data_IF_795819913669
#
_entry.id   IF_795819913669
#
_cell.length_a   1.000
_cell.length_b   1.000
_cell.length_c   1.000
_cell.angle_alpha   90.00
_cell.angle_beta   90.00
_cell.angle_gamma   90.00
#
_symmetry.space_group_name_H-M   'P 1'
#
loop_
_entity.id
_entity.type
_entity.pdbx_description
1 polymer ?
#
# COMPACT_ATOMS: atom_id res chain seq x y z
N UNK A 1 42.68 -10.83 -2.26
CA UNK A 1 41.85 -9.76 -3.62
C UNK A 1 40.55 -10.83 -3.86
N UNK A 2 39.43 -10.15 -3.21
CA UNK A 2 38.69 -11.13 -3.36
C UNK A 2 37.56 -11.09 -4.70
N UNK A 3 37.15 -11.67 -6.01
CA UNK A 3 37.12 -11.18 -6.94
C UNK A 3 35.00 -10.89 -6.82
N UNK A 4 34.92 -9.62 -7.35
CA UNK A 4 33.07 -9.10 -7.05
C UNK A 4 32.41 -9.67 -7.95
N UNK A 5 31.41 -10.54 -7.35
CA UNK A 5 30.47 -11.60 -8.38
C UNK A 5 29.56 -11.01 -9.06
N UNK A 6 29.94 -11.13 -10.28
CA UNK A 6 29.16 -10.14 -11.46
C UNK A 6 27.86 -11.38 -11.62
N UNK A 7 27.24 -11.06 -10.45
CA UNK A 7 25.67 -11.47 -10.63
C UNK A 7 25.40 -9.97 -12.33
N UNK A 8 24.89 -11.03 -13.42
CA UNK A 8 24.26 -10.40 -14.14
C UNK A 8 22.85 -9.49 -13.53
N UNK A 9 22.50 -8.13 -14.02
CA UNK A 9 20.87 -8.02 -14.08
C UNK A 9 20.10 -8.20 -14.65
N UNK A 10 20.59 -9.32 -15.59
CA UNK A 10 19.53 -10.03 -16.14
C UNK A 10 18.89 -11.45 -15.51
N UNK A 11 18.62 -11.63 -13.96
CA UNK A 11 18.28 -12.68 -13.34
C UNK A 11 16.69 -11.81 -12.65
N UNK A 12 17.16 -11.13 -12.17
CA UNK A 12 15.89 -10.31 -11.65
C UNK A 12 14.80 -10.24 -11.84
N UNK A 13 14.53 -10.18 -13.68
CA UNK A 13 13.56 -9.79 -14.09
C UNK A 13 12.16 -10.75 -14.35
N UNK A 14 12.58 -12.13 -13.78
CA UNK A 14 11.44 -13.27 -14.31
C UNK A 14 10.95 -13.61 -12.95
N UNK A 15 11.15 -13.09 -11.54
CA UNK A 15 10.84 -13.18 -10.50
C UNK A 15 8.93 -13.18 -10.75
N UNK A 16 8.34 -13.70 -10.36
CA UNK A 16 6.74 -13.64 -9.93
C UNK A 16 6.63 -12.15 -8.95
N UNK A 17 7.43 -12.61 -8.20
CA UNK A 17 7.26 -11.79 -6.81
C UNK A 17 8.39 -10.16 -7.16
N UNK A 18 8.71 -10.11 -8.29
CA UNK A 18 9.75 -9.00 -8.78
C UNK A 18 9.58 -7.82 -7.78
N UNK A 19 8.35 -7.31 -8.44
CA UNK A 19 7.59 -5.98 -7.92
C UNK A 19 7.87 -5.83 -6.56
N UNK A 20 7.49 -6.89 -5.39
CA UNK A 20 7.04 -6.86 -3.97
C UNK A 20 8.74 -6.81 -3.29
N UNK A 21 10.03 -7.02 -3.68
CA UNK A 21 10.69 -7.15 -2.98
C UNK A 21 12.29 -6.36 -4.08
N UNK A 22 11.80 -5.79 -5.16
CA UNK A 22 12.57 -4.84 -6.14
C UNK A 22 12.95 -3.62 -5.37
N UNK A 23 12.29 -2.60 -4.65
CA UNK A 23 12.35 -1.69 -4.16
C UNK A 23 12.91 -1.52 -2.82
N UNK A 24 12.63 -2.82 -2.19
CA UNK A 24 13.47 -2.78 -0.74
C UNK A 24 14.51 -3.20 -0.93
N UNK A 25 14.95 -4.11 -1.50
CA UNK A 25 16.36 -4.76 -2.33
C UNK A 25 16.94 -3.48 -2.68
N UNK A 26 16.60 -2.54 -3.44
CA UNK A 26 17.37 -1.13 -3.77
C UNK A 26 17.88 -0.42 -2.96
N UNK A 27 16.53 -0.30 -1.93
CA UNK A 27 16.88 1.34 -1.26
C UNK A 27 17.95 0.69 0.12
N UNK A 28 17.71 -0.23 0.23
CA UNK A 28 18.38 -0.91 1.55
C UNK A 28 19.95 -0.99 1.12
N UNK A 29 19.97 -1.66 0.06
CA UNK A 29 22.00 -1.43 -0.62
C UNK A 29 22.18 -0.25 -0.82
N UNK A 30 21.62 0.86 -0.77
CA UNK A 30 22.21 1.82 -1.45
C UNK A 30 22.55 3.17 -0.12
N UNK A 31 23.99 3.21 -0.27
CA UNK A 31 24.71 3.68 1.17
C UNK A 31 24.12 5.10 1.47
N UNK A 32 23.78 5.55 0.36
CA UNK A 32 22.90 6.93 0.43
C UNK A 32 21.70 7.23 1.12
N UNK A 33 20.48 5.73 0.96
CA UNK A 33 19.33 5.97 1.30
C UNK A 33 19.57 5.00 2.48
N UNK A 34 19.82 3.54 2.89
CA UNK A 34 19.45 2.70 3.51
C UNK A 34 19.46 3.55 5.51
N UNK A 35 20.17 4.59 6.10
CA UNK A 35 19.77 5.54 6.94
C UNK A 35 18.22 5.75 7.37
N UNK A 36 17.57 5.91 6.07
CA UNK A 36 16.56 6.96 5.63
C UNK A 36 15.22 5.30 5.41
N UNK A 37 15.74 4.66 5.58
CA UNK A 37 14.65 3.42 5.76
C UNK A 37 13.45 3.68 6.98
N UNK A 38 12.42 3.84 6.48
CA UNK A 38 11.41 2.79 7.60
C UNK A 38 10.56 2.04 6.92
N UNK A 39 10.64 1.18 7.47
CA UNK A 39 9.97 -0.36 7.43
C UNK A 39 8.55 -0.30 8.15
N UNK A 40 8.01 0.44 6.96
CA UNK A 40 6.30 0.78 6.94
C UNK A 40 6.03 1.45 6.15
N UNK A 41 5.05 0.74 5.06
CA UNK A 41 4.51 1.03 3.69
C UNK A 41 3.03 1.99 4.38
N UNK A 42 2.66 2.42 5.21
CA UNK A 42 1.91 3.24 5.75
C UNK A 42 0.09 2.52 4.83
N UNK A 43 0.29 1.35 4.62
CA UNK A 43 -1.04 0.90 4.51
C UNK A 43 -1.54 -0.28 4.99
N UNK A 44 -3.06 -0.09 5.67
CA UNK A 44 -3.80 -1.31 6.53
C UNK A 44 -4.26 -2.33 5.41
N UNK A 45 -3.65 -3.56 5.72
CA UNK A 45 -3.68 -4.55 5.05
C UNK A 45 -4.08 -5.83 5.86
N UNK A 46 -5.58 -6.52 6.30
CA UNK A 46 -6.33 -7.08 6.58
C UNK A 46 -5.62 -8.65 5.53
N UNK A 47 -5.69 -10.19 6.96
CA UNK A 47 -5.53 -11.38 6.13
C UNK A 47 -6.64 -12.29 7.01
N UNK A 48 -7.14 -12.93 6.17
CA UNK A 48 -7.97 -14.24 6.80
C UNK A 48 -7.00 -15.11 7.48
N UNK A 49 -7.22 -15.82 8.47
CA UNK A 49 -7.01 -16.76 8.96
C UNK A 49 -7.61 -18.27 8.87
N UNK A 50 -6.81 -19.29 8.05
CA UNK A 50 -5.62 -18.97 7.26
C UNK A 50 -5.54 -18.18 6.63
N UNK A 51 -3.98 -17.39 5.81
CA UNK A 51 -4.17 -16.29 4.89
C UNK A 51 -4.70 -17.17 3.14
N UNK A 52 -5.45 -16.61 2.18
CA UNK A 52 -5.66 -16.39 1.45
C UNK A 52 -4.24 -15.90 0.23
N UNK A 53 -4.49 -16.12 -0.55
CA UNK A 53 -3.82 -15.80 -1.94
C UNK A 53 -4.19 -14.22 -1.96
N UNK A 54 -5.02 -13.39 -1.63
CA UNK A 54 -5.39 -11.93 -1.26
C UNK A 54 -5.67 -11.80 -0.30
N UNK A 55 -5.55 -10.41 -0.27
CA UNK A 55 -5.96 -9.84 1.06
C UNK A 55 -7.46 -10.01 1.24
N UNK A 56 -7.56 -9.53 2.71
CA UNK A 56 -9.13 -9.56 2.79
C UNK A 56 -9.98 -8.48 2.26
N UNK A 57 -11.01 -8.40 1.82
CA UNK A 57 -11.89 -7.64 1.23
C UNK A 57 -11.88 -6.63 2.88
N UNK A 58 -12.24 -5.30 2.73
CA UNK A 58 -12.24 -4.49 3.93
C UNK A 58 -14.10 -4.27 3.95
N UNK A 59 -14.33 -4.42 4.75
CA UNK A 59 -15.90 -4.17 5.40
C UNK A 59 -15.58 -3.10 6.40
N UNK A 60 -17.31 -2.73 6.96
CA UNK A 60 -17.74 -1.97 7.98
C UNK A 60 -17.44 -2.75 9.36
N UNK A 61 -17.16 -3.75 8.91
CA UNK A 61 -16.88 -4.53 10.32
C UNK A 61 -15.46 -4.40 10.59
N UNK A 62 -14.63 -3.68 9.73
CA UNK A 62 -12.99 -3.63 10.06
C UNK A 62 -12.64 -2.18 10.34
N UNK A 63 -13.56 -1.37 10.42
CA UNK A 63 -13.58 0.01 10.29
C UNK A 63 -12.77 0.49 11.69
N UNK A 64 -13.01 -0.12 12.98
CA UNK A 64 -12.49 0.50 14.04
C UNK A 64 -11.05 -0.05 13.76
N UNK A 65 -10.70 -1.12 13.51
CA UNK A 65 -9.43 -1.61 13.45
C UNK A 65 -8.88 -0.74 12.15
N UNK A 66 -9.33 -0.39 11.06
CA UNK A 66 -8.65 0.49 9.72
C UNK A 66 -8.14 1.74 10.47
N UNK A 67 -9.32 2.37 11.73
CA UNK A 67 -8.99 4.03 12.17
C UNK A 67 -7.53 3.76 13.21
N UNK A 68 -7.79 2.83 14.03
CA UNK A 68 -6.91 1.77 14.99
C UNK A 68 -5.48 2.20 13.90
N UNK A 69 -5.53 1.30 13.21
CA UNK A 69 -4.26 1.39 12.85
C UNK A 69 -3.18 2.43 12.19
N UNK A 70 -3.98 3.41 12.52
CA UNK A 70 -2.97 5.08 11.80
C UNK A 70 -2.84 5.01 10.90
N UNK A 71 -2.88 3.75 9.64
CA UNK A 71 -2.66 3.54 8.35
C UNK A 71 -3.43 5.01 7.31
N UNK A 72 -2.92 5.65 6.77
CA UNK A 72 -3.92 6.70 5.95
C UNK A 72 -4.33 5.61 4.85
N UNK A 73 -3.42 4.94 4.24
CA UNK A 73 -4.35 4.19 3.10
C UNK A 73 -4.72 2.79 3.67
N UNK A 74 -6.04 2.26 2.79
CA UNK A 74 -6.37 1.47 3.15
C UNK A 74 -6.46 0.23 1.99
N UNK A 75 -6.13 -0.70 2.23
CA UNK A 75 -6.37 -1.98 0.89
C UNK A 75 -7.60 -2.18 0.22
N UNK A 76 -8.16 -3.63 -0.09
CA UNK A 76 -9.09 -3.91 -1.14
C UNK A 76 -10.86 -3.73 -0.68
N UNK A 77 -11.60 -2.31 -1.36
CA UNK A 77 -12.64 -2.59 -0.98
C UNK A 77 -13.49 -3.27 -1.78
N UNK A 78 -14.75 -3.07 -1.81
CA UNK A 78 -15.60 -3.53 -3.17
C UNK A 78 -15.88 -2.60 -3.24
N UNK A 79 -16.13 -2.53 -4.87
CA UNK A 79 -17.04 -1.22 -5.50
C UNK A 79 -18.32 -1.16 -4.85
N UNK A 80 -18.84 0.08 -4.74
CA UNK A 80 -19.98 0.96 -4.04
C UNK A 80 -20.44 0.04 -2.73
N UNK A 81 -19.42 0.18 -2.12
CA UNK A 81 -19.25 -0.53 -0.53
C UNK A 81 -19.55 0.65 0.28
N UNK A 82 -20.10 0.63 1.33
CA UNK A 82 -21.04 1.91 2.24
C UNK A 82 -20.00 1.87 3.54
N UNK A 83 -18.59 1.36 3.66
CA UNK A 83 -17.62 1.58 4.15
C UNK A 83 -17.00 2.99 3.43
N UNK A 84 -16.72 2.93 2.14
CA UNK A 84 -16.24 4.36 1.49
C UNK A 84 -17.26 5.41 1.81
N UNK A 85 -18.06 5.24 1.75
CA UNK A 85 -18.97 6.80 2.52
C UNK A 85 -18.65 7.14 4.05
N UNK A 86 -18.51 5.90 4.93
CA UNK A 86 -18.08 5.84 5.95
C UNK A 86 -17.00 6.52 6.46
N UNK A 87 -15.99 6.36 5.77
CA UNK A 87 -14.70 6.87 5.39
C UNK A 87 -14.78 8.52 5.15
N UNK A 88 -15.26 8.60 3.93
CA UNK A 88 -15.15 10.44 3.54
C UNK A 88 -16.22 10.87 4.85
N UNK A 89 -17.33 10.28 5.92
CA UNK A 89 -18.07 11.58 6.44
C UNK A 89 -17.01 11.69 8.21
N UNK A 90 -16.61 10.26 8.20
CA UNK A 90 -16.14 10.36 9.78
C UNK A 90 -14.23 10.81 9.50
N UNK A 91 -13.66 10.05 8.88
CA UNK A 91 -12.18 10.69 8.29
C UNK A 91 -11.65 11.73 8.20
N UNK A 92 -12.57 11.81 6.75
CA UNK A 92 -12.36 12.96 5.83
C UNK A 92 -13.39 14.58 5.94
N UNK A 93 -14.54 14.32 7.00
CA UNK A 93 -15.43 15.12 7.48
C UNK A 93 -16.06 15.68 6.58
N UNK A 94 -16.39 14.85 5.49
CA UNK A 94 -16.99 15.14 3.94
C UNK A 94 -18.83 14.94 3.78
N UNK A 95 -19.34 15.33 2.99
CA UNK A 95 -21.01 15.42 3.07
C UNK A 95 -20.92 14.70 1.47
N UNK A 96 -22.13 13.81 1.75
CA UNK A 96 -22.07 12.91 0.47
C UNK A 96 -22.63 13.72 -0.77
N UNK A 97 -22.18 13.64 -1.88
CA UNK A 97 -22.36 14.51 -2.81
C UNK A 97 -21.34 16.20 -2.95
N UNK A 98 -20.64 16.13 -1.75
CA UNK A 98 -19.16 16.88 -2.38
C UNK A 98 -18.28 16.51 -2.98
N UNK A 99 -17.85 17.28 -3.86
CA UNK A 99 -16.58 16.74 -4.84
C UNK A 99 -15.48 18.02 -4.27
N UNK A 100 -14.31 16.68 -4.48
CA UNK A 100 -13.17 17.65 -3.89
C UNK A 100 -13.32 18.87 -4.66
N UNK A 101 -12.70 20.01 -4.01
CA UNK A 101 -12.62 21.34 -4.85
C UNK A 101 -11.17 21.51 -5.34
N UNK A 102 -10.57 20.71 -5.42
CA UNK A 102 -9.11 20.49 -6.29
C UNK A 102 -8.77 19.49 -7.26
N UNK A 103 -8.43 20.57 -8.49
CA UNK A 103 -7.48 19.73 -9.28
C UNK A 103 -7.06 18.41 -9.98
N UNK A 104 -8.08 17.47 -9.84
CA UNK A 104 -7.87 15.79 -10.24
C UNK A 104 -8.48 15.91 -11.60
N UNK A 105 -9.43 16.47 -12.16
CA UNK A 105 -9.73 17.33 -13.60
C UNK A 105 -9.51 18.06 -14.03
N UNK A 106 -8.52 18.66 -14.23
CA UNK A 106 -7.26 19.25 -15.08
C UNK A 106 -6.58 18.48 -16.19
N UNK A 107 -7.03 17.02 -16.70
CA UNK A 107 -6.36 16.44 -17.83
C UNK A 107 -7.36 16.98 -18.65
N UNK A 108 -7.08 17.78 -20.17
CA UNK A 108 -7.53 17.63 -21.36
C UNK A 108 -7.22 16.24 -21.86
#
# INVERSE_FOLDING_TARGET
MGQPSKNPPHVLHQLPFLPEGYFQTVICNSPEFNSTVVNYDLHYISWDIPPKQHPHVLTLKDFEKMVRSNAPLQGKFKKDDAVLDTIDVEQLRRTKGSAHARGWCTGT
#
